data_IF_411925677976
#
_entry.id   IF_411925677976
#
_cell.length_a   1.000
_cell.length_b   1.000
_cell.length_c   1.000
_cell.angle_alpha   90.00
_cell.angle_beta   90.00
_cell.angle_gamma   90.00
#
_symmetry.space_group_name_H-M   'P 1'
#
loop_
_entity.id
_entity.type
_entity.pdbx_description
1 polymer ?
#
# COMPACT_ATOMS: atom_id res chain seq x y z
N UNK A 1 -8.38 -16.82 -23.19
CA UNK A 1 -8.33 -15.28 -23.28
C UNK A 1 -8.41 -14.86 -22.53
N UNK A 2 -7.30 -14.02 -21.79
CA UNK A 2 -7.07 -13.37 -20.36
C UNK A 2 -7.25 -11.74 -20.97
N UNK A 3 -8.34 -11.44 -19.87
CA UNK A 3 -8.99 -10.01 -20.19
C UNK A 3 -7.91 -9.43 -19.31
N UNK A 4 -7.01 -8.01 -19.14
CA UNK A 4 -6.08 -7.76 -19.10
C UNK A 4 -6.61 -5.64 -18.07
N UNK A 5 -7.10 -5.85 -17.02
CA UNK A 5 -8.04 -5.00 -16.74
C UNK A 5 -6.54 -4.03 -16.16
N UNK A 6 -6.90 -3.18 -16.52
CA UNK A 6 -6.06 -1.72 -16.18
C UNK A 6 -7.41 -0.73 -14.74
N UNK A 7 -6.37 -0.34 -14.15
CA UNK A 7 -7.36 0.08 -13.19
C UNK A 7 -7.09 1.92 -13.59
N UNK A 8 -7.83 2.23 -14.57
CA UNK A 8 -7.86 3.66 -15.07
C UNK A 8 -8.09 4.86 -14.03
N UNK A 9 -8.85 4.86 -13.05
CA UNK A 9 -8.68 5.90 -11.84
C UNK A 9 -7.73 5.57 -10.95
N UNK A 10 -6.75 5.82 -11.05
CA UNK A 10 -5.68 6.56 -10.04
C UNK A 10 -5.81 8.00 -10.21
N UNK A 11 -6.68 8.54 -9.11
CA UNK A 11 -7.23 9.83 -8.51
C UNK A 11 -8.50 10.31 -9.07
N UNK A 12 -8.99 9.92 -9.56
CA UNK A 12 -10.51 10.30 -9.86
C UNK A 12 -11.94 9.57 -8.91
N UNK A 13 -11.70 10.13 -7.53
CA UNK A 13 -12.53 10.56 -6.67
C UNK A 13 -12.64 11.28 -5.13
N UNK A 14 -11.23 11.14 -4.76
CA UNK A 14 -11.19 12.57 -3.95
C UNK A 14 -10.95 13.39 -4.82
N UNK A 15 -12.22 13.66 -4.99
CA UNK A 15 -13.02 15.08 -5.39
C UNK A 15 -13.02 16.12 -4.04
N UNK A 16 -11.73 16.80 -3.71
CA UNK A 16 -11.22 17.73 -3.57
C UNK A 16 -10.51 18.40 -3.24
N UNK A 17 -9.32 18.66 -4.17
CA UNK A 17 -8.12 20.01 -5.09
C UNK A 17 -8.56 20.95 -4.29
N UNK A 18 -9.66 21.12 -3.65
CA UNK A 18 -10.16 22.44 -2.59
C UNK A 18 -10.14 21.88 -1.32
N UNK A 19 -9.03 21.34 -0.56
CA UNK A 19 -9.20 21.68 0.95
C UNK A 19 -7.75 22.05 1.28
N UNK A 20 -7.38 23.05 2.01
CA UNK A 20 -6.26 23.81 2.56
C UNK A 20 -5.23 23.13 2.35
N UNK A 21 -3.92 23.65 2.17
CA UNK A 21 -2.83 24.31 1.69
C UNK A 21 -1.55 23.51 2.79
N UNK A 22 -1.91 22.37 3.11
CA UNK A 22 -1.34 21.87 4.59
C UNK A 22 -1.49 20.48 5.06
N UNK A 23 -2.00 19.23 3.98
CA UNK A 23 -1.34 17.63 4.79
C UNK A 23 -0.06 17.49 3.88
N UNK A 24 0.68 17.33 5.16
CA UNK A 24 1.93 16.08 4.31
C UNK A 24 1.20 15.44 4.27
N UNK A 25 0.57 14.32 3.53
CA UNK A 25 0.49 12.97 3.55
C UNK A 25 1.94 11.64 3.92
N UNK A 26 1.99 11.65 4.88
CA UNK A 26 3.26 10.90 5.36
C UNK A 26 2.79 9.06 4.88
N UNK A 27 2.08 8.65 4.73
CA UNK A 27 1.79 7.10 4.90
C UNK A 27 0.74 6.86 3.79
N UNK A 28 1.37 5.97 3.01
CA UNK A 28 0.17 4.98 2.48
C UNK A 28 -0.22 3.64 3.31
N UNK A 29 -0.97 3.24 3.62
CA UNK A 29 -1.96 2.20 4.04
C UNK A 29 -2.37 1.35 3.37
N UNK A 30 -2.37 -0.24 3.76
CA UNK A 30 -2.65 -1.29 3.03
C UNK A 30 -3.55 -1.99 3.93
N UNK A 31 -4.50 -2.88 3.00
CA UNK A 31 -5.20 -3.94 4.03
C UNK A 31 -4.65 -4.81 4.60
N UNK A 32 -4.90 -5.81 5.77
CA UNK A 32 -4.46 -7.08 6.65
C UNK A 32 -4.55 -7.93 5.43
N UNK A 33 -5.62 -8.00 4.17
CA UNK A 33 -5.85 -8.91 3.50
C UNK A 33 -4.58 -9.26 2.67
N UNK A 34 -3.37 -7.81 2.54
CA UNK A 34 -2.30 -8.52 1.92
C UNK A 34 -1.24 -8.56 2.20
N UNK A 35 -1.45 -8.66 3.90
CA UNK A 35 -0.41 -9.49 4.67
C UNK A 35 -0.60 -10.78 4.92
N UNK A 36 -2.09 -11.70 5.28
CA UNK A 36 -2.54 -12.67 5.05
C UNK A 36 -2.30 -13.74 4.00
N UNK A 37 -2.09 -13.51 2.63
CA UNK A 37 -1.21 -14.27 1.76
C UNK A 37 -0.17 -13.00 1.07
N UNK A 38 0.79 -12.58 1.66
CA UNK A 38 1.68 -12.09 1.09
C UNK A 38 2.66 -12.47 -0.19
N UNK A 39 2.91 -13.78 0.47
CA UNK A 39 3.61 -14.71 -0.25
C UNK A 39 3.34 -14.88 -1.76
N UNK A 40 1.50 -14.76 -2.35
CA UNK A 40 1.10 -14.64 -3.60
C UNK A 40 1.71 -14.09 -3.99
N UNK A 41 2.05 -14.15 -5.49
CA UNK A 41 2.79 -12.99 -6.63
C UNK A 41 2.45 -11.91 -6.92
N UNK A 42 0.36 -12.09 -6.66
CA UNK A 42 -0.29 -10.96 -6.90
C UNK A 42 -0.18 -9.87 -5.14
N UNK A 43 0.33 -9.94 -4.44
CA UNK A 43 -0.20 -9.68 -3.35
C UNK A 43 1.49 -8.83 -2.85
N UNK A 44 2.57 -9.48 -3.39
CA UNK A 44 4.09 -9.09 -3.42
C UNK A 44 4.03 -8.03 -4.38
N UNK A 45 3.35 -8.32 -5.99
CA UNK A 45 3.41 -7.16 -6.50
C UNK A 45 2.56 -5.78 -5.97
N UNK A 46 1.55 -5.96 -5.68
CA UNK A 46 0.92 -4.72 -4.81
C UNK A 46 1.95 -3.89 -3.68
N UNK A 47 2.39 -5.35 -3.03
CA UNK A 47 3.05 -4.19 -1.83
C UNK A 47 4.52 -3.80 -2.53
N UNK A 48 4.67 -4.32 -3.65
CA UNK A 48 6.45 -3.90 -3.64
C UNK A 48 5.82 -2.39 -4.55
N UNK A 49 4.93 -2.82 -5.71
CA UNK A 49 4.57 -1.30 -6.04
C UNK A 49 4.25 -0.20 -5.20
N UNK A 50 3.34 -0.19 -3.97
CA UNK A 50 2.95 0.55 -3.29
C UNK A 50 4.58 0.79 -2.06
N UNK A 51 5.36 -0.10 -2.41
CA UNK A 51 6.46 0.65 -1.63
C UNK A 51 7.41 1.08 -2.14
N UNK A 52 7.65 1.01 -3.86
CA UNK A 52 7.91 2.11 -4.26
C UNK A 52 7.24 3.20 -4.25
N UNK A 53 6.50 3.27 -4.60
CA UNK A 53 5.52 4.60 -4.67
C UNK A 53 5.59 5.31 -3.26
N UNK A 54 5.34 4.55 -2.08
CA UNK A 54 6.12 5.55 -1.09
C UNK A 54 7.46 5.94 -0.84
N UNK A 55 8.20 5.11 -1.19
CA UNK A 55 9.59 5.93 -1.26
C UNK A 55 9.85 6.84 -2.52
N UNK A 56 9.12 7.25 -3.69
CA UNK A 56 9.42 8.06 -4.60
C UNK A 56 8.79 9.35 -4.12
N UNK A 57 7.41 9.05 -2.87
CA UNK A 57 6.39 10.39 -2.32
C UNK A 57 7.47 10.76 -1.33
N UNK A 58 8.46 9.84 -0.80
CA UNK A 58 8.97 10.34 0.52
C UNK A 58 8.19 10.36 1.55
N UNK A 59 6.94 8.89 1.50
CA UNK A 59 5.88 8.68 2.82
C UNK A 59 6.30 6.98 3.44
N UNK A 60 5.86 7.01 3.84
CA UNK A 60 6.00 5.30 4.86
C UNK A 60 4.37 4.19 4.12
N UNK A 61 4.97 3.33 3.85
CA UNK A 61 4.09 1.81 3.46
C UNK A 61 3.97 1.18 4.96
N UNK A 62 2.32 1.25 5.38
CA UNK A 62 2.28 0.43 6.28
C UNK A 62 0.43 -0.22 5.86
N UNK A 63 0.87 -1.53 6.34
CA UNK A 63 -0.41 -2.58 6.53
C UNK A 63 -1.22 -3.01 8.17
N UNK A 64 -1.96 -2.62 7.78
CA UNK A 64 -3.17 -2.57 9.11
C UNK A 64 -3.75 -3.48 9.37
N UNK A 65 -3.92 -3.72 10.50
CA UNK A 65 -5.07 -4.98 11.01
C UNK A 65 -3.97 -6.28 10.91
N UNK A 66 -2.50 -6.48 10.76
CA UNK A 66 -1.96 -7.52 11.11
C UNK A 66 -1.89 -8.20 12.38
N UNK A 67 -2.46 -9.17 12.70
CA UNK A 67 -2.59 -9.84 14.22
C UNK A 67 -1.57 -10.96 14.62
N UNK A 68 -0.80 -11.37 13.18
CA UNK A 68 0.11 -12.77 12.88
C UNK A 68 0.93 -12.75 13.48
N UNK A 69 2.31 -12.73 14.34
CA UNK A 69 3.52 -12.49 14.33
C UNK A 69 4.62 -12.67 13.32
N UNK A 70 4.09 -14.27 12.41
CA UNK A 70 5.12 -14.26 11.57
C UNK A 70 4.71 -13.74 10.19
N UNK A 71 3.39 -12.85 10.20
CA UNK A 71 3.36 -12.10 8.81
C UNK A 71 4.03 -10.66 9.46
N UNK A 72 4.03 -9.97 10.59
CA UNK A 72 4.22 -9.30 11.46
C UNK A 72 6.11 -8.96 10.35
N UNK A 73 6.86 -10.20 11.08
CA UNK A 73 8.20 -9.91 11.09
C UNK A 73 8.53 -10.56 9.07
N UNK A 74 7.78 -10.84 8.68
CA UNK A 74 7.86 -10.77 7.31
C UNK A 74 7.57 -9.47 6.41
N UNK A 75 6.46 -8.43 6.72
CA UNK A 75 6.65 -7.46 6.27
C UNK A 75 7.59 -6.45 6.67
N UNK A 76 7.87 -6.32 8.22
CA UNK A 76 9.48 -5.73 7.97
C UNK A 76 10.64 -5.88 7.35
N UNK A 77 10.52 -7.39 7.12
CA UNK A 77 11.89 -7.86 6.13
C UNK A 77 11.77 -7.22 4.95
N UNK A 78 10.43 -6.73 4.39
CA UNK A 78 10.27 -5.94 3.28
C UNK A 78 10.23 -4.97 3.10
N UNK A 79 10.34 -4.04 4.14
CA UNK A 79 10.59 -2.63 4.46
C UNK A 79 9.01 -1.74 4.48
N UNK A 80 8.32 -2.53 5.22
CA UNK A 80 7.20 -1.47 5.16
C UNK A 80 6.96 -0.98 6.83
N UNK A 81 6.84 -0.51 7.44
CA UNK A 81 6.51 0.60 8.11
C UNK A 81 4.90 0.68 9.17
N UNK A 82 5.03 0.07 10.44
CA UNK A 82 4.13 -0.45 11.05
C UNK A 82 3.16 0.63 11.19
N UNK A 83 1.99 0.35 11.62
CA UNK A 83 0.36 0.96 12.21
C UNK A 83 -0.33 -0.19 12.91
#
# INVERSE_FOLDING_TARGET
MGCRMAFDDFGIDFSSLKLPYQLPFTQIKLDSAFAKDFQKPENKAVINSSLSLAKSLSMDLTIEGVTNQLEHEALLNIGCVYG
#
